data_IF_877811752385
#
_entry.id   IF_877811752385
#
_cell.length_a   1.000
_cell.length_b   1.000
_cell.length_c   1.000
_cell.angle_alpha   90.00
_cell.angle_beta   90.00
_cell.angle_gamma   90.00
#
_symmetry.space_group_name_H-M   'P 1'
#
loop_
_entity.id
_entity.type
_entity.pdbx_description
1 polymer ?
#
# COMPACT_ATOMS: atom_id res chain seq x y z
N UNK A 1 -8.29 -6.52 19.68
CA UNK A 1 -8.91 -6.60 18.36
C UNK A 1 -9.77 -8.10 19.31
N UNK A 2 -10.93 -8.22 19.09
CA UNK A 2 -11.41 -9.64 19.74
C UNK A 2 -11.70 -10.47 18.85
N UNK A 3 -11.28 -11.17 18.96
CA UNK A 3 -11.85 -12.62 17.72
C UNK A 3 -12.27 -14.03 18.70
N UNK A 4 -13.36 -14.61 18.05
CA UNK A 4 -14.12 -15.42 18.54
C UNK A 4 -14.04 -16.54 17.64
N UNK A 5 -14.04 -18.09 18.35
CA UNK A 5 -13.76 -18.89 17.18
C UNK A 5 -14.32 -20.24 17.83
N UNK A 6 -14.61 -21.47 17.26
CA UNK A 6 -15.42 -22.41 17.99
C UNK A 6 -14.30 -23.33 18.60
N UNK A 7 -14.86 -24.16 19.49
CA UNK A 7 -14.11 -24.91 20.60
C UNK A 7 -15.15 -26.40 20.68
N UNK A 8 -14.47 -27.18 21.06
CA UNK A 8 -15.09 -28.13 21.64
C UNK A 8 -16.12 -28.21 22.77
N UNK A 9 -16.24 -27.26 23.69
CA UNK A 9 -16.65 -27.01 24.79
C UNK A 9 -17.56 -25.75 24.83
N UNK A 10 -17.72 -24.75 23.32
CA UNK A 10 -18.24 -23.94 23.18
C UNK A 10 -17.10 -22.40 22.27
N UNK A 11 -17.51 -21.42 22.45
CA UNK A 11 -17.10 -20.25 21.75
C UNK A 11 -15.99 -19.73 22.46
N UNK A 12 -14.36 -20.10 22.19
CA UNK A 12 -13.47 -19.36 22.87
C UNK A 12 -13.16 -18.29 22.23
N UNK A 13 -12.63 -17.23 22.79
CA UNK A 13 -12.20 -15.80 22.75
C UNK A 13 -10.77 -15.60 23.04
N UNK A 14 -10.32 -14.79 21.82
CA UNK A 14 -8.63 -14.49 21.94
C UNK A 14 -8.68 -12.90 21.93
N UNK A 15 -7.93 -12.04 22.39
CA UNK A 15 -8.12 -10.98 22.16
C UNK A 15 -6.58 -10.11 21.55
N UNK A 16 -6.21 -10.03 21.20
CA UNK A 16 -4.97 -9.79 20.39
C UNK A 16 -4.18 -8.40 21.24
N UNK A 17 -2.92 -7.99 21.82
CA UNK A 17 -2.01 -7.42 21.98
C UNK A 17 -1.73 -6.30 21.29
N UNK A 18 -2.16 -4.60 20.43
CA UNK A 18 -1.96 -4.26 19.55
C UNK A 18 -0.55 -3.87 19.55
N UNK A 19 0.05 -4.03 21.03
CA UNK A 19 1.37 -3.35 21.06
C UNK A 19 2.62 -4.41 21.19
N UNK A 20 2.12 -5.85 21.42
CA UNK A 20 2.89 -6.74 21.23
C UNK A 20 2.93 -6.75 19.66
N UNK A 21 1.50 -6.73 18.80
CA UNK A 21 1.32 -6.94 16.99
C UNK A 21 2.26 -6.18 16.68
N UNK A 22 2.88 -4.80 16.91
CA UNK A 22 3.42 -3.69 16.71
C UNK A 22 4.88 -4.37 16.48
N UNK A 23 5.54 -4.81 17.93
CA UNK A 23 6.33 -5.24 18.14
C UNK A 23 6.74 -5.86 17.36
N UNK A 24 6.17 -7.34 17.20
CA UNK A 24 6.19 -8.39 16.58
C UNK A 24 6.73 -8.06 14.68
N UNK A 25 5.64 -7.05 14.63
CA UNK A 25 6.05 -6.51 12.56
C UNK A 25 7.18 -5.82 12.95
N UNK A 26 8.02 -5.66 14.24
CA UNK A 26 9.08 -4.35 13.57
C UNK A 26 10.10 -5.36 14.11
N UNK A 27 9.99 -6.09 14.64
CA UNK A 27 11.24 -7.04 14.26
C UNK A 27 11.06 -7.80 13.39
N UNK A 28 10.71 -8.34 12.53
CA UNK A 28 10.16 -9.04 11.61
C UNK A 28 11.02 -8.36 10.39
N UNK A 29 10.30 -6.84 10.61
CA UNK A 29 11.19 -6.78 9.34
C UNK A 29 12.35 -6.53 8.85
N UNK A 30 12.73 -5.66 10.51
CA UNK A 30 14.14 -5.80 11.03
C UNK A 30 15.07 -6.85 10.42
N UNK A 31 14.49 -8.10 10.86
CA UNK A 31 14.85 -9.70 10.86
C UNK A 31 15.16 -10.07 9.37
N UNK A 32 14.35 -9.31 8.74
CA UNK A 32 13.97 -9.49 7.00
C UNK A 32 15.32 -8.60 6.66
N UNK A 33 15.36 -7.48 6.99
CA UNK A 33 16.66 -6.31 6.56
C UNK A 33 18.43 -6.94 7.17
N UNK A 34 18.37 -7.80 8.30
CA UNK A 34 19.76 -8.73 8.44
C UNK A 34 20.07 -9.77 7.02
N UNK A 35 18.47 -10.60 6.90
CA UNK A 35 18.87 -12.13 6.16
C UNK A 35 19.01 -11.44 4.89
N UNK A 36 19.11 -10.59 4.40
CA UNK A 36 19.56 -10.03 2.81
C UNK A 36 21.16 -9.90 2.99
N UNK A 37 21.94 -9.43 3.71
CA UNK A 37 23.00 -9.65 3.97
C UNK A 37 24.29 -10.77 3.75
N UNK A 38 23.38 -11.59 4.24
CA UNK A 38 24.07 -13.19 4.75
C UNK A 38 23.41 -14.24 3.95
N UNK A 39 24.28 -14.53 2.70
CA UNK A 39 24.08 -15.46 1.81
C UNK A 39 24.63 -16.95 2.20
N UNK A 40 24.02 -18.18 2.23
CA UNK A 40 24.34 -19.32 2.72
C UNK A 40 24.45 -20.30 4.10
N UNK A 41 24.31 -21.09 3.91
CA UNK A 41 22.75 -22.20 4.57
C UNK A 41 22.92 -22.89 5.55
N UNK A 42 21.55 -23.06 6.32
CA UNK A 42 21.52 -24.50 6.61
C UNK A 42 21.20 -24.61 8.37
N UNK A 43 19.86 -24.78 8.61
CA UNK A 43 19.73 -25.61 9.42
C UNK A 43 19.19 -25.04 10.57
N UNK A 44 17.30 -25.59 11.40
CA UNK A 44 16.57 -26.43 11.98
C UNK A 44 17.14 -26.73 13.17
N UNK A 45 16.85 -26.84 14.50
CA UNK A 45 16.01 -26.09 15.75
C UNK A 45 16.91 -25.95 16.78
N UNK A 46 16.56 -26.23 18.22
CA UNK A 46 15.21 -25.67 18.85
C UNK A 46 15.50 -25.02 20.29
N UNK A 47 14.21 -24.50 20.36
CA UNK A 47 13.73 -24.29 21.58
C UNK A 47 14.50 -23.17 23.08
N UNK A 48 14.58 -22.31 23.73
CA UNK A 48 13.97 -21.80 25.55
C UNK A 48 13.56 -20.51 25.92
N UNK A 49 12.30 -20.09 26.24
CA UNK A 49 11.85 -19.68 27.63
C UNK A 49 12.81 -18.60 28.09
N UNK A 50 11.89 -17.30 27.82
CA UNK A 50 11.65 -16.53 28.93
C UNK A 50 12.78 -15.33 29.64
N UNK A 51 12.83 -13.97 29.84
CA UNK A 51 12.43 -13.13 30.70
C UNK A 51 12.19 -11.66 30.37
N UNK A 52 11.35 -11.15 31.17
CA UNK A 52 11.18 -9.63 30.54
C UNK A 52 12.38 -9.45 31.98
N UNK A 53 13.30 -7.78 32.51
CA UNK A 53 12.32 -6.64 32.65
C UNK A 53 13.06 -5.68 32.16
N UNK A 54 12.15 -4.41 32.47
CA UNK A 54 12.14 -3.06 32.68
C UNK A 54 12.24 -2.12 31.85
N UNK A 55 11.38 -1.06 31.41
CA UNK A 55 11.00 -0.26 32.12
C UNK A 55 12.55 1.09 31.79
N UNK A 56 12.14 1.86 31.01
CA UNK A 56 12.30 3.01 30.41
C UNK A 56 11.46 4.41 29.63
N UNK A 57 11.23 5.22 30.50
CA UNK A 57 10.04 6.60 29.02
C UNK A 57 11.21 7.36 28.27
N UNK A 58 9.99 7.34 27.03
CA UNK A 58 10.45 8.65 26.66
C UNK A 58 9.10 8.59 25.63
N UNK A 59 8.46 9.68 25.34
CA UNK A 59 7.39 10.26 24.59
C UNK A 59 7.64 10.68 22.91
N UNK A 60 6.68 10.57 22.47
CA UNK A 60 6.77 11.55 20.72
C UNK A 60 7.41 10.79 19.87
N UNK A 61 6.38 11.39 18.62
CA UNK A 61 6.86 10.99 17.34
C UNK A 61 5.75 9.43 16.66
N UNK A 62 4.99 10.24 16.25
CA UNK A 62 4.43 9.62 14.93
C UNK A 62 4.50 8.59 14.27
N UNK A 63 3.34 8.04 13.33
CA UNK A 63 3.21 6.91 12.53
C UNK A 63 4.87 6.77 11.83
N UNK A 64 5.31 5.42 12.00
CA UNK A 64 5.77 5.12 11.02
C UNK A 64 4.99 4.54 9.43
N UNK A 65 4.97 5.38 8.78
CA UNK A 65 4.04 4.58 7.13
C UNK A 65 4.72 3.05 6.91
N UNK A 66 3.96 2.66 6.56
CA UNK A 66 4.39 1.13 5.99
C UNK A 66 5.53 1.36 4.68
N UNK A 67 7.18 0.70 5.81
CA UNK A 67 8.06 0.25 5.26
C UNK A 67 8.56 -0.02 4.44
N UNK A 68 8.21 -0.14 3.42
CA UNK A 68 8.24 -0.58 1.99
C UNK A 68 9.71 -0.38 2.21
N UNK A 69 10.69 -2.00 1.89
CA UNK A 69 12.19 -1.77 1.34
C UNK A 69 12.14 -0.93 0.06
N UNK A 70 13.00 0.22 0.81
CA UNK A 70 12.61 1.44 -0.64
C UNK A 70 13.66 0.33 -1.72
N UNK A 71 12.83 -0.72 -2.75
CA UNK A 71 13.40 -1.08 -3.66
C UNK A 71 14.48 0.62 -4.80
N UNK A 72 15.44 0.14 -4.89
CA UNK A 72 16.52 1.38 -5.79
C UNK A 72 15.57 1.25 -6.97
N UNK A 73 14.92 2.31 -8.01
CA UNK A 73 14.39 2.44 -8.98
C UNK A 73 15.04 3.24 -9.73
N UNK A 74 15.09 2.94 -10.94
CA UNK A 74 15.68 4.15 -12.28
C UNK A 74 14.20 4.69 -12.94
N UNK A 75 14.72 5.94 -12.92
CA UNK A 75 13.83 6.71 -14.08
C UNK A 75 14.05 6.42 -15.40
N UNK A 76 12.75 6.15 -15.91
CA UNK A 76 12.94 5.75 -17.89
C UNK A 76 11.86 6.77 -18.42
N UNK A 77 12.32 7.08 -20.03
CA UNK A 77 11.65 7.98 -20.33
C UNK A 77 10.85 6.99 -21.14
N UNK A 78 9.90 7.42 -20.99
CA UNK A 78 8.02 6.43 -22.08
C UNK A 78 8.27 7.37 -23.33
N UNK A 79 8.27 8.73 -23.27
CA UNK A 79 8.38 9.49 -24.35
C UNK A 79 9.40 9.67 -24.88
N UNK A 80 10.12 9.61 -25.95
CA UNK A 80 11.20 10.45 -26.12
C UNK A 80 11.37 11.48 -26.37
N UNK A 81 12.77 12.63 -25.79
CA UNK A 81 12.59 14.05 -25.53
C UNK A 81 11.28 14.94 -24.91
N UNK A 82 10.43 13.81 -24.22
CA UNK A 82 9.72 14.44 -23.12
C UNK A 82 10.04 14.40 -21.22
N UNK A 83 10.76 14.99 -21.01
CA UNK A 83 11.25 14.92 -19.44
C UNK A 83 10.56 15.04 -18.29
N UNK A 84 9.27 15.15 -18.88
CA UNK A 84 8.25 15.04 -17.80
C UNK A 84 7.18 13.81 -17.68
N UNK A 85 7.02 13.47 -19.15
CA UNK A 85 6.78 11.59 -19.33
C UNK A 85 7.62 10.77 -19.07
N UNK A 86 8.02 10.39 -17.72
CA UNK A 86 8.86 9.06 -16.86
C UNK A 86 8.34 8.59 -16.29
N UNK A 87 8.90 7.03 -16.11
CA UNK A 87 8.21 6.56 -14.86
C UNK A 87 9.65 5.47 -14.47
N UNK A 88 9.17 5.03 -13.30
CA UNK A 88 10.29 4.52 -12.69
C UNK A 88 10.36 2.63 -12.78
N UNK A 89 11.27 1.78 -12.83
CA UNK A 89 11.67 0.32 -12.88
C UNK A 89 12.76 -0.05 -12.23
N UNK A 90 12.73 -0.99 -12.02
CA UNK A 90 13.33 -1.60 -10.36
C UNK A 90 14.95 -1.72 -11.05
N UNK A 91 15.96 -1.21 -10.49
CA UNK A 91 17.40 -0.93 -10.20
C UNK A 91 18.13 -2.19 -11.01
N UNK A 92 17.86 -3.15 -10.10
CA UNK A 92 18.31 -4.75 -10.37
C UNK A 92 17.64 -5.80 -11.31
N UNK A 93 16.48 -5.17 -12.46
CA UNK A 93 15.96 -5.41 -13.44
C UNK A 93 17.55 -6.37 -14.11
N UNK A 94 17.69 -7.21 -15.05
CA UNK A 94 18.84 -7.72 -16.03
C UNK A 94 18.51 -6.52 -17.22
N UNK A 95 19.76 -6.21 -17.63
CA UNK A 95 19.68 -5.23 -19.12
C UNK A 95 18.85 -5.66 -19.50
N UNK A 96 18.64 -7.02 -20.35
CA UNK A 96 17.55 -7.54 -21.05
C UNK A 96 15.97 -7.34 -20.82
N UNK A 97 15.66 -7.32 -19.55
CA UNK A 97 14.80 -7.25 -18.65
C UNK A 97 14.28 -5.46 -18.63
N UNK A 98 15.28 -4.80 -18.23
CA UNK A 98 15.30 -3.26 -18.49
C UNK A 98 14.62 -2.87 -20.53
N UNK A 99 15.37 -3.39 -21.35
CA UNK A 99 15.53 -2.86 -22.40
C UNK A 99 13.69 -3.36 -23.18
N UNK A 100 13.74 -4.36 -22.59
CA UNK A 100 12.32 -5.01 -23.15
C UNK A 100 11.12 -3.77 -22.58
N UNK A 101 11.14 -4.25 -21.49
CA UNK A 101 9.65 -3.06 -20.49
C UNK A 101 10.01 -1.99 -20.88
N UNK A 102 11.50 -1.55 -21.11
CA UNK A 102 11.02 0.23 -21.48
C UNK A 102 10.49 0.13 -23.05
N UNK A 103 10.74 -0.62 -24.14
CA UNK A 103 10.17 -0.58 -25.44
C UNK A 103 8.86 -0.88 -25.13
N UNK A 104 8.38 -1.71 -24.28
CA UNK A 104 7.26 -2.54 -24.10
C UNK A 104 6.30 -0.72 -23.38
N UNK A 105 6.43 0.09 -22.79
CA UNK A 105 5.97 0.76 -21.82
C UNK A 105 5.86 2.13 -22.98
N UNK A 106 6.82 2.45 -24.02
CA UNK A 106 7.47 3.07 -24.96
C UNK A 106 5.98 3.15 -26.38
N UNK A 107 5.74 1.96 -26.37
CA UNK A 107 5.39 1.67 -27.61
C UNK A 107 3.63 1.61 -27.01
N UNK A 108 3.73 1.63 -25.33
CA UNK A 108 1.76 1.94 -25.05
C UNK A 108 1.98 2.80 -24.20
N UNK A 109 2.87 4.37 -24.79
CA UNK A 109 2.81 5.68 -24.51
C UNK A 109 1.41 6.05 -23.80
N UNK A 110 0.52 6.14 -24.76
CA UNK A 110 -0.74 6.15 -25.06
C UNK A 110 -1.81 5.59 -23.74
N UNK A 111 -1.59 4.66 -23.15
CA UNK A 111 -2.06 4.17 -22.04
C UNK A 111 -1.70 4.97 -20.76
N UNK A 112 -0.96 5.49 -20.89
CA UNK A 112 -0.45 6.38 -19.70
C UNK A 112 -1.49 7.93 -19.90
N UNK A 113 -2.06 8.31 -18.63
CA UNK A 113 -2.71 9.56 -18.15
C UNK A 113 -1.73 10.36 -17.88
N UNK A 114 -1.11 11.36 -18.48
CA UNK A 114 -0.08 12.19 -17.65
C UNK A 114 -0.67 13.21 -17.53
N UNK A 115 -1.92 13.88 -17.86
CA UNK A 115 -2.47 15.05 -17.79
C UNK A 115 -4.30 14.67 -17.36
N UNK A 116 -4.73 15.35 -16.23
CA UNK A 116 -6.16 14.62 -15.80
C UNK A 116 -6.75 14.74 -17.34
N UNK A 117 -6.56 15.53 -18.65
CA UNK A 117 -7.47 15.55 -19.99
C UNK A 117 -7.50 14.05 -20.52
N UNK A 118 -6.18 13.28 -20.22
CA UNK A 118 -6.08 12.19 -20.96
C UNK A 118 -7.11 11.10 -20.18
N UNK A 119 -7.50 11.18 -19.04
CA UNK A 119 -8.38 10.15 -18.30
C UNK A 119 -9.88 10.73 -19.42
N UNK A 120 -9.88 10.59 -20.45
CA UNK A 120 -11.32 10.09 -21.20
C UNK A 120 -11.65 8.54 -20.04
N UNK A 121 -12.94 9.49 -19.47
CA UNK A 121 -13.54 8.12 -19.20
C UNK A 121 -14.21 7.07 -20.16
N UNK A 122 -14.89 5.83 -19.97
CA UNK A 122 -15.27 5.28 -20.84
C UNK A 122 -16.50 5.41 -21.06
N UNK A 123 -16.86 5.69 -22.75
CA UNK A 123 -17.60 6.56 -23.24
C UNK A 123 -19.18 5.75 -22.56
N UNK A 124 -20.29 6.78 -22.75
CA UNK A 124 -21.73 6.08 -21.72
C UNK A 124 -22.51 5.08 -22.93
N UNK A 125 -21.58 5.35 -24.00
CA UNK A 125 -22.36 4.39 -25.13
C UNK A 125 -21.86 3.01 -24.99
N UNK A 126 -20.48 2.81 -24.84
CA UNK A 126 -20.02 1.26 -24.67
C UNK A 126 -20.21 0.61 -23.19
N UNK A 127 -20.27 1.26 -22.17
CA UNK A 127 -21.33 0.67 -20.72
C UNK A 127 -21.86 1.97 -20.00
N UNK A 128 -23.01 1.67 -19.77
CA UNK A 128 -23.60 2.45 -18.62
C UNK A 128 -24.71 1.84 -17.56
N UNK A 129 -24.20 1.77 -16.00
CA UNK A 129 -25.05 1.71 -15.17
C UNK A 129 -26.57 2.71 -14.99
N UNK A 130 -27.80 2.30 -15.07
CA UNK A 130 -29.00 3.35 -14.81
C UNK A 130 -29.42 2.86 -13.17
N UNK A 131 -29.42 4.04 -12.87
CA UNK A 131 -29.96 4.07 -11.35
C UNK A 131 -31.68 3.73 -11.62
N UNK A 132 -31.90 3.05 -11.24
CA UNK A 132 -33.59 2.64 -11.38
C UNK A 132 -34.64 3.51 -10.37
N UNK A 133 -34.41 5.40 -10.51
CA UNK A 133 -35.14 6.14 -9.73
C UNK A 133 -36.18 7.29 -10.45
N UNK A 134 -37.51 7.23 -9.63
CA UNK A 134 -38.87 8.02 -10.33
C UNK A 134 -38.09 9.28 -10.98
N UNK A 135 -38.21 9.63 -12.01
CA UNK A 135 -37.67 11.11 -12.82
C UNK A 135 -38.43 12.16 -12.07
N UNK A 136 -39.58 11.75 -11.04
CA UNK A 136 -39.95 13.00 -10.30
C UNK A 136 -39.34 13.20 -8.80
N UNK A 137 -38.93 12.59 -8.55
CA UNK A 137 -38.00 12.50 -7.51
C UNK A 137 -37.63 13.56 -7.18
N UNK A 138 -37.59 14.72 -5.97
CA UNK A 138 -36.80 15.65 -5.79
C UNK A 138 -35.26 15.22 -5.19
N UNK A 139 -34.17 16.00 -5.87
CA UNK A 139 -32.56 15.20 -5.48
C UNK A 139 -33.03 15.88 -3.93
N UNK A 140 -32.12 15.13 -3.20
CA UNK A 140 -31.74 15.49 -1.71
C UNK A 140 -30.26 15.59 -1.32
N UNK A 141 -30.08 17.15 -1.10
CA UNK A 141 -29.11 17.34 -0.85
C UNK A 141 -28.58 17.10 0.69
N UNK A 142 -27.61 15.56 0.50
CA UNK A 142 -27.46 15.67 2.28
C UNK A 142 -26.18 17.19 2.83
N UNK A 143 -26.22 17.45 3.94
CA UNK A 143 -25.31 18.52 4.72
C UNK A 143 -24.00 17.68 4.83
N UNK A 144 -23.11 17.88 4.69
CA UNK A 144 -21.98 17.43 5.11
C UNK A 144 -21.36 17.69 6.57
N UNK A 145 -21.64 16.13 7.31
CA UNK A 145 -21.28 16.15 8.33
C UNK A 145 -19.51 16.50 8.63
N UNK A 146 -19.68 17.13 9.64
CA UNK A 146 -17.78 17.79 10.13
C UNK A 146 -16.68 16.45 9.94
N UNK A 147 -17.22 15.10 10.36
CA UNK A 147 -16.68 13.98 9.46
C UNK A 147 -16.13 13.96 8.31
N UNK A 148 -16.93 14.47 7.60
CA UNK A 148 -16.62 14.42 6.06
C UNK A 148 -15.28 16.00 5.68
N UNK A 149 -15.83 17.15 6.64
CA UNK A 149 -14.97 18.37 6.39
C UNK A 149 -13.31 17.64 6.60
N UNK A 150 -13.36 17.04 7.65
CA UNK A 150 -11.99 16.92 8.10
C UNK A 150 -11.14 15.70 7.34
N UNK A 151 -12.04 14.96 6.33
CA UNK A 151 -10.87 14.15 5.42
C UNK A 151 -10.58 15.36 4.20
N UNK A 152 -11.88 16.08 3.56
CA UNK A 152 -11.49 16.77 2.74
C UNK A 152 -10.21 17.68 2.80
N UNK A 153 -9.24 18.11 4.10
CA UNK A 153 -8.76 19.09 4.32
C UNK A 153 -7.10 17.68 3.96
N UNK A 154 -7.55 16.64 4.60
CA UNK A 154 -6.10 15.81 4.05
C UNK A 154 -6.19 15.58 2.68
N UNK A 155 -7.05 15.68 1.07
CA UNK A 155 -7.24 15.60 0.22
C UNK A 155 -6.78 17.22 -0.23
N UNK A 156 -6.72 17.98 -0.10
CA UNK A 156 -6.07 19.13 -0.76
C UNK A 156 -4.79 20.09 0.08
N UNK A 157 -4.10 18.72 0.29
CA UNK A 157 -2.67 19.26 0.33
C UNK A 157 -1.88 18.40 -0.22
N UNK A 158 -2.22 17.57 -1.46
CA UNK A 158 -1.10 17.42 -2.30
C UNK A 158 -1.18 17.87 -3.41
#
# INVERSE_FOLDING_TARGET
>A
MKIKFPTPGGVGEVQGNPLQSRECYVEAVRKGQKRNVDNAPDQVPPGKKGKTPEEKNSEEAETPAKVQQAEELLNIEIIPENPNKTTRIGSHLGEKAKKEITLCLQRNADIFAWTPQDLEGIDPQVITHHLNIDPNYKPIKKRKDISGLRRTRLSRQK
#
